data_IF_666183582301
#
_entry.id   IF_666183582301
#
_cell.length_a   1.000
_cell.length_b   1.000
_cell.length_c   1.000
_cell.angle_alpha   90.00
_cell.angle_beta   90.00
_cell.angle_gamma   90.00
#
_symmetry.space_group_name_H-M   'P 1'
#
loop_
_entity.id
_entity.type
_entity.pdbx_description
1 polymer ?
#
# COMPACT_ATOMS: atom_id res chain seq x y z
N UNK A 1 -9.69 -8.45 20.69
CA UNK A 1 -11.04 -8.47 19.80
C UNK A 1 -11.42 -7.24 19.81
N UNK A 2 -11.29 -6.41 21.10
CA UNK A 2 -12.09 -5.29 21.87
C UNK A 2 -11.55 -4.02 20.41
N UNK A 3 -9.94 -3.80 20.28
CA UNK A 3 -9.32 -3.01 19.33
C UNK A 3 -9.63 -3.12 17.85
N UNK A 4 -9.92 -4.21 17.06
CA UNK A 4 -10.38 -4.43 16.02
C UNK A 4 -12.23 -3.52 15.71
N UNK A 5 -12.68 -3.81 17.06
CA UNK A 5 -14.29 -3.23 16.90
C UNK A 5 -13.82 -2.09 16.65
N UNK A 6 -13.17 -1.04 17.25
CA UNK A 6 -12.83 0.42 17.80
C UNK A 6 -11.98 0.99 16.55
N UNK A 7 -11.54 0.11 15.74
CA UNK A 7 -10.86 0.53 14.45
C UNK A 7 -11.66 0.19 13.47
N UNK A 8 -12.79 -0.52 13.49
CA UNK A 8 -13.58 -1.06 12.59
C UNK A 8 -15.21 0.06 12.47
N UNK A 9 -14.91 0.79 14.11
CA UNK A 9 -16.19 1.85 14.16
C UNK A 9 -15.47 2.96 14.17
N UNK A 10 -14.31 3.29 13.91
CA UNK A 10 -13.86 4.60 13.36
C UNK A 10 -13.50 4.61 12.23
N UNK A 11 -13.21 3.52 11.31
CA UNK A 11 -13.36 3.26 9.99
C UNK A 11 -14.55 3.66 9.52
N UNK A 12 -15.85 3.09 10.08
CA UNK A 12 -17.37 3.18 9.84
C UNK A 12 -17.37 4.95 10.01
N UNK A 13 -17.18 5.41 11.23
CA UNK A 13 -17.48 6.76 11.79
C UNK A 13 -16.45 7.63 10.37
N UNK A 14 -15.39 7.30 10.08
CA UNK A 14 -15.26 7.89 9.00
C UNK A 14 -15.75 8.22 7.52
N UNK A 15 -16.19 6.36 7.82
CA UNK A 15 -17.11 6.23 6.01
C UNK A 15 -17.85 6.92 6.43
N UNK A 16 -18.46 7.24 7.23
CA UNK A 16 -20.22 7.76 7.66
C UNK A 16 -20.66 9.38 7.51
N UNK A 17 -19.39 9.82 8.15
CA UNK A 17 -19.39 10.96 7.99
C UNK A 17 -18.67 11.67 6.15
N UNK A 18 -17.98 10.75 5.68
CA UNK A 18 -17.35 11.39 4.86
C UNK A 18 -18.10 10.74 3.50
N UNK A 19 -19.28 11.08 3.31
CA UNK A 19 -20.09 11.19 1.86
C UNK A 19 -18.84 12.09 1.37
N UNK A 20 -18.23 11.37 1.00
CA UNK A 20 -17.27 11.89 -0.07
C UNK A 20 -18.26 11.35 -1.83
N UNK A 21 -19.29 12.79 -1.93
CA UNK A 21 -19.88 12.72 -2.83
C UNK A 21 -18.76 14.02 -3.46
N UNK A 22 -18.13 13.52 -4.11
CA UNK A 22 -17.16 14.29 -4.71
C UNK A 22 -18.70 14.76 -5.71
N UNK A 23 -19.13 16.07 -6.36
CA UNK A 23 -20.27 16.37 -6.79
C UNK A 23 -19.95 16.36 -8.48
N UNK A 24 -18.51 16.04 -8.87
CA UNK A 24 -17.83 15.77 -9.83
C UNK A 24 -18.28 14.30 -10.59
N UNK A 25 -19.05 13.86 -10.06
CA UNK A 25 -18.73 11.79 -10.45
C UNK A 25 -17.15 11.53 -11.26
N UNK A 26 -16.61 12.17 -10.91
CA UNK A 26 -14.90 11.59 -11.68
C UNK A 26 -14.56 9.92 -10.83
N UNK A 27 -14.07 9.39 -12.13
CA UNK A 27 -13.57 8.45 -11.32
C UNK A 27 -11.80 8.58 -11.44
N UNK A 28 -11.72 8.06 -9.99
CA UNK A 28 -9.69 8.30 -9.72
C UNK A 28 -9.10 7.25 -8.85
N UNK A 29 -8.01 7.71 -8.87
CA UNK A 29 -7.34 6.41 -7.73
C UNK A 29 -6.86 7.48 -7.12
N UNK A 30 -5.96 6.96 -5.75
CA UNK A 30 -5.31 7.95 -4.35
C UNK A 30 -4.59 6.54 -4.47
N UNK A 31 -3.21 6.83 -4.35
CA UNK A 31 -1.42 6.28 -4.67
C UNK A 31 -1.08 7.06 -3.45
N UNK A 32 -0.49 5.50 -2.14
CA UNK A 32 0.33 6.68 -1.38
C UNK A 32 1.48 5.82 -1.01
N UNK A 33 2.71 5.87 -0.68
CA UNK A 33 3.63 4.47 -0.07
C UNK A 33 4.05 5.04 1.17
N UNK A 34 4.76 3.91 2.13
CA UNK A 34 4.93 4.26 2.98
C UNK A 34 6.16 3.40 2.67
N UNK A 35 7.42 3.81 3.24
CA UNK A 35 8.66 3.39 3.87
C UNK A 35 9.05 3.08 4.98
N UNK A 36 9.64 1.76 4.75
CA UNK A 36 10.35 1.21 6.16
C UNK A 36 11.71 0.67 5.75
N UNK A 37 13.36 0.38 5.63
CA UNK A 37 14.42 0.13 5.20
C UNK A 37 14.46 -0.03 3.81
N UNK A 38 14.22 -1.71 3.70
CA UNK A 38 14.25 -1.98 2.32
C UNK A 38 12.48 -2.58 1.63
N UNK A 39 11.92 -2.05 2.90
CA UNK A 39 10.26 -2.56 2.59
C UNK A 39 9.42 -1.24 2.36
N UNK A 40 8.68 -1.54 1.11
CA UNK A 40 7.60 -0.24 1.07
C UNK A 40 6.17 -1.34 0.73
N UNK A 41 5.33 -0.74 0.80
CA UNK A 41 4.09 -0.79 0.75
C UNK A 41 3.50 0.64 0.04
N UNK A 42 2.82 -0.05 -1.41
CA UNK A 42 1.82 1.50 -1.79
C UNK A 42 0.34 0.88 -1.84
N UNK A 43 -0.47 1.65 -0.93
CA UNK A 43 -1.74 1.53 -1.12
C UNK A 43 -2.29 2.47 -2.01
N UNK A 44 -3.69 1.89 -2.35
CA UNK A 44 -4.15 2.37 -3.72
C UNK A 44 -5.84 2.24 -3.19
N UNK A 45 -6.39 3.88 -3.25
CA UNK A 45 -7.80 4.09 -3.09
C UNK A 45 -8.54 3.94 -4.49
N UNK A 46 -9.65 3.07 -4.95
CA UNK A 46 -10.48 3.30 -5.95
C UNK A 46 -11.55 4.05 -5.88
N UNK A 47 -11.48 5.05 -6.31
CA UNK A 47 -12.90 6.16 -6.49
C UNK A 47 -13.50 5.71 -8.04
N UNK A 48 -14.99 5.70 -7.94
CA UNK A 48 -15.69 5.80 -8.80
C UNK A 48 -16.53 5.92 -8.62
N UNK A 49 -17.06 7.18 -9.78
CA UNK A 49 -18.99 7.88 -9.95
C UNK A 49 -18.43 8.88 -8.26
N UNK A 50 -17.30 9.56 -7.94
CA UNK A 50 -17.05 9.88 -6.60
C UNK A 50 -17.14 8.98 -5.27
N UNK A 51 -17.26 7.78 -5.53
CA UNK A 51 -17.50 7.02 -4.26
C UNK A 51 -16.42 6.42 -4.01
N UNK A 52 -15.92 5.87 -2.83
CA UNK A 52 -14.73 5.08 -2.27
C UNK A 52 -14.86 3.53 -2.86
N UNK A 53 -14.65 2.68 -3.59
CA UNK A 53 -15.70 1.70 -3.92
C UNK A 53 -14.59 0.41 -3.22
N UNK A 54 -13.05 0.71 -3.35
CA UNK A 54 -12.35 -0.29 -2.72
C UNK A 54 -11.34 -0.58 -2.59
N UNK A 55 -10.25 -0.58 -1.83
CA UNK A 55 -8.69 -0.24 -1.53
C UNK A 55 -8.20 -1.44 -1.73
N UNK A 56 -7.20 -1.13 -2.47
CA UNK A 56 -5.99 -2.94 -2.16
C UNK A 56 -4.45 -2.20 -2.19
N UNK A 57 -3.14 -2.69 -0.90
CA UNK A 57 -2.30 -2.60 -0.98
C UNK A 57 -1.15 -3.67 -1.31
N UNK A 58 0.31 -3.26 -1.75
CA UNK A 58 0.92 -3.84 -2.32
C UNK A 58 2.07 -3.84 -1.83
N UNK A 59 3.07 -5.18 -1.48
CA UNK A 59 4.04 -4.58 -0.92
C UNK A 59 5.47 -5.09 -1.86
N UNK A 60 6.20 -4.19 -2.03
CA UNK A 60 7.51 -3.85 -2.63
C UNK A 60 9.05 -3.96 -1.95
N UNK A 61 9.76 -4.59 -2.68
CA UNK A 61 11.43 -4.36 -1.93
C UNK A 61 11.80 -3.48 -2.65
N UNK A 62 12.44 -2.53 -1.96
CA UNK A 62 12.86 -1.20 -2.79
C UNK A 62 14.47 -1.66 -2.15
N UNK A 63 15.12 -0.46 -3.18
CA UNK A 63 16.82 -0.39 -3.14
C UNK A 63 16.63 0.66 -1.68
N UNK A 64 17.88 0.62 -0.87
CA UNK A 64 18.01 1.96 -0.11
C UNK A 64 18.31 3.42 -0.30
N UNK A 65 17.03 3.92 -0.05
CA UNK A 65 17.64 5.32 -0.16
C UNK A 65 16.59 5.70 -1.27
N UNK A 66 15.89 5.02 -1.49
CA UNK A 66 14.10 5.38 -2.62
C UNK A 66 13.78 6.11 -1.80
N UNK A 67 13.19 7.29 -2.48
CA UNK A 67 12.02 8.17 -2.12
C UNK A 67 10.15 7.54 -2.29
N UNK A 68 9.56 8.28 -2.07
CA UNK A 68 7.98 7.61 -1.87
C UNK A 68 7.77 8.08 -3.99
N UNK A 69 8.19 8.97 -4.12
CA UNK A 69 8.25 9.46 -5.39
C UNK A 69 8.62 8.37 -6.70
N UNK A 70 9.90 7.78 -6.47
CA UNK A 70 10.37 7.10 -7.37
C UNK A 70 9.62 5.78 -7.02
N UNK A 71 9.22 5.29 -6.09
CA UNK A 71 8.42 4.12 -6.02
C UNK A 71 7.15 4.39 -6.57
N UNK A 72 6.14 5.34 -6.37
CA UNK A 72 5.21 5.55 -6.97
C UNK A 72 5.34 5.94 -8.91
N UNK A 73 6.26 6.38 -9.17
CA UNK A 73 6.75 6.36 -10.73
C UNK A 73 6.47 5.00 -10.91
N UNK A 74 7.65 4.31 -10.75
CA UNK A 74 7.84 2.80 -10.84
C UNK A 74 6.81 1.61 -10.29
N UNK A 75 5.88 2.07 -9.58
CA UNK A 75 4.51 1.18 -9.26
C UNK A 75 3.83 1.75 -10.50
N UNK A 76 3.47 2.98 -10.78
CA UNK A 76 2.13 3.28 -12.25
C UNK A 76 2.59 2.62 -12.78
N UNK A 77 3.76 2.30 -13.52
CA UNK A 77 4.23 2.19 -14.85
C UNK A 77 3.78 0.77 -14.86
N UNK A 78 3.95 -0.35 -13.64
CA UNK A 78 3.87 -1.34 -13.51
C UNK A 78 2.28 -2.02 -13.43
N UNK A 79 1.57 -0.94 -13.01
CA UNK A 79 0.26 -1.68 -12.48
C UNK A 79 -0.78 -1.26 -13.36
N UNK A 80 -0.42 0.33 -14.10
CA UNK A 80 -1.21 0.33 -14.83
C UNK A 80 -0.69 -0.28 -16.83
N UNK A 81 0.06 -0.77 -16.41
CA UNK A 81 0.74 -1.79 -18.07
C UNK A 81 -0.27 -3.14 -18.03
N UNK A 82 -0.70 -3.63 -17.11
CA UNK A 82 -1.31 -4.41 -16.63
C UNK A 82 -3.14 -4.52 -16.44
N UNK A 83 -3.19 -3.46 -15.89
CA UNK A 83 -4.98 -3.21 -15.99
C UNK A 83 -5.69 -2.81 -16.93
N UNK A 84 -6.64 -3.11 -17.17
CA UNK A 84 -7.39 -2.60 -18.05
C UNK A 84 -8.55 -1.45 -17.97
N UNK A 85 -8.57 -1.24 -16.45
CA UNK A 85 -9.39 0.22 -16.54
C UNK A 85 -8.08 1.23 -15.77
N UNK A 86 -8.30 2.54 -16.52
CA UNK A 86 -7.31 3.62 -16.14
C UNK A 86 -8.54 4.62 -15.63
N UNK A 87 -8.29 5.21 -14.67
CA UNK A 87 -9.19 6.43 -14.32
C UNK A 87 -8.85 7.79 -14.92
N UNK A 88 -9.78 8.64 -14.69
CA UNK A 88 -9.27 10.08 -15.53
C UNK A 88 -8.97 10.99 -14.38
N UNK A 89 -8.30 10.40 -13.16
CA UNK A 89 -7.40 11.54 -12.27
C UNK A 89 -6.71 10.13 -11.58
N UNK A 90 -5.49 10.54 -11.48
CA UNK A 90 -4.20 9.92 -10.49
C UNK A 90 -4.06 10.46 -9.53
N UNK A 91 -4.42 10.66 -8.23
CA UNK A 91 -3.85 11.26 -7.03
C UNK A 91 -3.01 10.98 -6.25
N UNK A 92 -1.74 11.44 -6.09
CA UNK A 92 -0.20 11.06 -5.60
C UNK A 92 -0.07 11.63 -3.83
N UNK A 93 0.64 11.29 -2.96
CA UNK A 93 1.26 11.80 -2.05
C UNK A 93 2.38 12.93 -2.34
N UNK A 94 3.32 12.79 -3.07
CA UNK A 94 4.15 13.58 -3.57
C UNK A 94 4.65 13.61 -4.95
N UNK A 95 4.91 14.29 -5.35
CA UNK A 95 5.39 14.45 -7.14
C UNK A 95 6.37 13.68 -7.61
N UNK A 96 6.12 13.38 -8.82
CA UNK A 96 7.13 12.27 -9.72
C UNK A 96 7.67 12.70 -10.85
N UNK A 97 8.79 12.33 -11.22
CA UNK A 97 9.83 13.09 -12.15
C UNK A 97 8.86 12.80 -13.11
N UNK A 98 8.66 11.45 -13.76
CA UNK A 98 7.97 11.35 -14.77
C UNK A 98 6.38 11.73 -15.28
N UNK A 99 5.94 12.45 -14.61
CA UNK A 99 4.61 12.46 -14.03
C UNK A 99 3.77 13.36 -15.64
N UNK A 100 4.53 14.35 -16.72
CA UNK A 100 3.83 14.35 -17.53
C UNK A 100 3.83 13.27 -18.62
N UNK A 101 4.88 12.57 -18.67
CA UNK A 101 5.27 11.34 -19.46
C UNK A 101 3.99 10.45 -19.28
N UNK A 102 4.13 10.19 -17.87
CA UNK A 102 2.96 8.80 -17.54
C UNK A 102 1.31 9.81 -18.05
N UNK A 103 1.23 10.70 -17.61
CA UNK A 103 -0.06 11.36 -18.18
C UNK A 103 -0.41 10.74 -19.79
N UNK A 104 0.83 11.30 -20.74
CA UNK A 104 0.53 10.91 -21.98
C UNK A 104 0.44 9.65 -22.14
N UNK A 105 1.16 8.77 -21.71
CA UNK A 105 1.03 7.41 -22.22
C UNK A 105 0.08 6.41 -21.18
N UNK A 106 -0.72 7.16 -19.92
CA UNK A 106 -1.91 6.46 -19.71
C UNK A 106 -3.55 7.48 -20.47
N UNK A 107 -3.02 8.65 -20.62
CA UNK A 107 -4.50 9.40 -21.85
C UNK A 107 -3.95 8.31 -23.43
N UNK A 108 -3.46 7.85 -23.68
CA UNK A 108 -3.32 7.05 -25.07
C UNK A 108 -4.06 5.62 -24.65
N UNK A 109 -3.24 4.74 -23.40
CA UNK A 109 -3.88 3.72 -23.26
C UNK A 109 -5.63 3.76 -23.01
N UNK A 110 -6.19 4.90 -22.05
CA UNK A 110 -7.53 5.31 -21.57
C UNK A 110 -8.47 5.66 -23.05
N UNK A 111 -7.71 6.23 -23.94
CA UNK A 111 -8.40 6.73 -24.89
C UNK A 111 -9.19 7.54 -24.67
N UNK A 112 -8.81 8.80 -23.73
CA UNK A 112 -9.05 10.07 -23.32
C UNK A 112 -8.08 10.33 -21.90
N UNK A 113 -8.20 11.84 -21.71
CA UNK A 113 -7.32 12.58 -20.67
C UNK A 113 -7.01 12.11 -19.53
N UNK A 114 -6.03 11.85 -19.20
CA UNK A 114 -5.35 11.52 -17.57
C UNK A 114 -4.77 12.43 -17.02
N UNK A 115 -5.03 12.74 -15.72
CA UNK A 115 -3.95 13.44 -15.00
C UNK A 115 -3.49 13.13 -13.91
N UNK A 116 -2.09 13.14 -13.57
CA UNK A 116 -1.71 13.39 -12.24
C UNK A 116 -1.42 14.41 -11.39
N UNK A 117 -2.37 14.41 -9.68
CA UNK A 117 -2.28 15.68 -9.29
C UNK A 117 -1.51 14.84 -7.95
N UNK A 118 -1.20 16.05 -6.94
CA UNK A 118 -0.58 16.08 -5.85
C UNK A 118 -1.12 16.87 -5.32
N UNK A 119 -2.43 16.91 -4.55
CA UNK A 119 -3.57 17.66 -3.55
C UNK A 119 -2.49 17.84 -2.40
N UNK A 120 -2.79 19.32 -1.92
CA UNK A 120 -2.10 20.20 -0.90
C UNK A 120 -3.06 21.44 -0.23
N UNK A 121 -4.45 20.62 -0.01
CA UNK A 121 -5.52 21.81 0.44
C UNK A 121 -6.92 20.54 0.41
N UNK A 122 -7.52 20.43 1.70
CA UNK A 122 -9.33 20.17 1.24
C UNK A 122 -9.11 18.63 1.76
N UNK A 123 -10.50 17.93 0.80
CA UNK A 123 -10.58 16.96 1.03
C UNK A 123 -9.72 15.65 0.26
N UNK A 124 -9.20 16.49 -0.97
CA UNK A 124 -8.31 15.47 -1.69
C UNK A 124 -7.17 15.14 -0.89
N UNK A 125 -6.93 16.00 -0.09
CA UNK A 125 -5.29 16.12 0.30
C UNK A 125 -5.72 14.98 1.57
N UNK A 126 -6.49 14.96 2.54
CA UNK A 126 -6.95 14.24 3.48
C UNK A 126 -7.22 13.02 2.96
N UNK A 127 -8.06 12.84 1.73
CA UNK A 127 -7.53 11.25 1.14
C UNK A 127 -6.52 10.41 0.96
N UNK A 128 -5.40 11.37 0.06
CA UNK A 128 -4.06 11.40 0.43
C UNK A 128 -3.27 10.66 1.42
N UNK A 129 -3.43 11.72 2.24
CA UNK A 129 -3.04 11.38 4.07
C UNK A 129 -3.56 10.10 4.21
N UNK A 130 -4.75 9.89 4.26
CA UNK A 130 -5.37 8.56 4.84
C UNK A 130 -4.89 7.63 3.92
N UNK A 131 -4.79 7.31 2.81
CA UNK A 131 -3.80 6.07 2.03
C UNK A 131 -2.44 5.98 2.81
N UNK A 132 -1.71 7.28 2.70
CA UNK A 132 -0.58 6.95 3.36
C UNK A 132 -0.22 6.55 4.48
N UNK A 133 -1.14 7.04 5.51
CA UNK A 133 -1.19 6.22 6.88
C UNK A 133 -1.91 5.21 6.85
N UNK A 134 -2.69 4.33 5.93
CA UNK A 134 -3.14 2.54 6.06
C UNK A 134 -1.77 1.97 5.08
N UNK A 135 -1.09 2.69 4.32
CA UNK A 135 0.31 2.20 3.71
C UNK A 135 1.35 2.20 5.18
N UNK A 136 1.63 2.90 6.01
CA UNK A 136 2.68 2.97 7.40
C UNK A 136 1.95 2.18 8.29
N UNK A 137 0.17 1.43 8.25
CA UNK A 137 -0.10 1.04 9.38
C UNK A 137 -0.05 -0.79 8.75
N UNK A 138 -0.43 -0.81 7.46
CA UNK A 138 -0.25 -2.40 7.00
C UNK A 138 1.49 -2.61 7.11
N UNK A 139 2.23 -1.61 6.70
CA UNK A 139 3.88 -2.06 6.57
C UNK A 139 4.36 -1.95 7.96
N UNK A 140 4.00 -1.49 8.69
CA UNK A 140 4.32 -1.72 10.58
C UNK A 140 3.52 -3.04 11.12
N UNK A 141 2.73 -3.51 10.78
CA UNK A 141 2.09 -4.88 11.06
C UNK A 141 2.26 -5.91 11.01
N UNK A 142 3.04 -5.78 9.26
CA UNK A 142 3.26 -7.17 9.03
C UNK A 142 5.05 -7.42 9.49
N UNK A 143 5.75 -6.55 9.45
CA UNK A 143 6.74 -6.17 10.47
C UNK A 143 6.67 -7.00 11.48
N UNK A 144 5.67 -6.51 12.35
CA UNK A 144 5.58 -7.02 13.19
C UNK A 144 5.06 -8.44 14.08
N UNK A 145 4.15 -8.90 12.54
CA UNK A 145 3.96 -10.27 12.15
C UNK A 145 4.95 -11.66 12.19
N UNK A 146 5.93 -10.63 11.43
CA UNK A 146 7.43 -11.54 10.89
C UNK A 146 8.38 -11.59 11.86
N UNK A 147 8.33 -10.56 12.80
CA UNK A 147 9.62 -10.59 13.67
C UNK A 147 8.82 -11.59 14.88
N UNK A 148 7.42 -11.76 15.21
CA UNK A 148 7.17 -12.87 16.01
C UNK A 148 7.42 -13.89 15.53
N UNK A 149 7.08 -14.24 14.14
CA UNK A 149 7.16 -15.55 13.69
C UNK A 149 8.79 -16.09 13.56
N UNK A 150 9.37 -15.42 13.03
CA UNK A 150 11.30 -15.12 13.37
C UNK A 150 11.78 -15.56 14.55
N UNK A 151 10.83 -14.99 15.87
CA UNK A 151 11.25 -15.19 17.30
C UNK A 151 10.66 -16.34 17.52
N UNK A 152 9.18 -16.86 17.42
CA UNK A 152 9.42 -18.41 17.26
C UNK A 152 9.84 -19.51 16.78
N UNK A 153 10.27 -19.40 15.61
CA UNK A 153 11.15 -20.51 14.72
C UNK A 153 12.43 -19.90 15.65
N UNK A 154 12.79 -19.45 15.73
CA UNK A 154 14.39 -19.23 16.29
C UNK A 154 14.40 -19.58 17.62
N UNK A 155 13.18 -19.49 18.68
CA UNK A 155 13.02 -20.24 20.24
C UNK A 155 12.49 -21.61 19.89
N UNK A 156 12.17 -22.12 19.13
CA UNK A 156 11.69 -23.41 18.84
C UNK A 156 13.11 -24.03 18.85
N UNK A 157 13.93 -23.28 17.75
CA UNK A 157 14.91 -24.13 17.21
C UNK A 157 16.12 -24.36 18.49
N UNK A 158 16.00 -23.39 19.18
CA UNK A 158 16.87 -22.98 20.93
C UNK A 158 16.21 -23.91 21.78
N UNK A 159 14.93 -24.86 21.69
CA UNK A 159 14.50 -25.09 22.84
C UNK A 159 15.12 -27.09 22.31
N UNK A 160 14.78 -27.12 20.53
CA UNK A 160 15.46 -28.18 20.14
C UNK A 160 16.76 -28.55 20.17
N UNK A 161 17.81 -27.75 20.18
CA UNK A 161 19.09 -27.81 20.69
C UNK A 161 19.32 -28.14 22.00
N UNK A 162 18.69 -27.98 22.92
CA UNK A 162 18.93 -28.26 24.64
C UNK A 162 18.41 -29.52 24.60
N UNK A 163 17.34 -30.44 23.93
CA UNK A 163 16.56 -31.16 24.11
C UNK A 163 17.37 -32.33 23.33
N UNK A 164 17.76 -31.94 22.32
CA UNK A 164 18.80 -32.85 21.30
C UNK A 164 20.41 -33.02 21.60
N UNK A 165 20.85 -31.90 22.35
CA UNK A 165 22.53 -31.79 23.08
C UNK A 165 23.06 -31.40 21.79
N UNK A 166 22.19 -30.33 20.40
CA UNK A 166 23.06 -30.12 19.32
C UNK A 166 23.18 -28.70 19.15
N UNK A 167 24.08 -28.26 19.15
CA UNK A 167 24.04 -26.42 18.59
C UNK A 167 24.12 -26.17 17.34
N UNK A 168 23.85 -24.86 16.86
CA UNK A 168 24.36 -24.49 15.52
C UNK A 168 22.98 -25.36 14.65
N UNK A 169 22.26 -25.33 14.73
CA UNK A 169 21.21 -26.20 13.64
C UNK A 169 20.40 -25.40 13.19
N UNK A 170 21.06 -24.70 11.80
CA UNK A 170 20.72 -24.47 10.42
C UNK A 170 19.70 -25.17 9.38
N UNK A 171 19.75 -26.50 9.89
CA UNK A 171 18.49 -26.82 8.83
C UNK A 171 18.00 -28.31 9.41
N UNK A 172 16.63 -28.09 9.28
CA UNK A 172 15.61 -29.10 10.01
C UNK A 172 14.75 -30.12 8.90
N UNK A 173 14.77 -31.01 8.46
CA UNK A 173 13.94 -31.67 7.76
C UNK A 173 13.21 -32.82 8.32
N UNK A 174 11.58 -32.37 8.19
CA UNK A 174 10.37 -33.49 8.64
C UNK A 174 9.99 -34.49 7.13
N UNK A 175 10.11 -35.55 7.13
CA UNK A 175 9.83 -36.59 6.15
C UNK A 175 8.52 -37.55 6.97
N UNK A 176 7.48 -37.37 5.99
CA UNK A 176 6.46 -38.17 6.56
C UNK A 176 6.18 -38.89 5.86
N UNK A 177 6.15 -40.42 6.60
CA UNK A 177 6.15 -41.70 5.98
C UNK A 177 4.38 -42.76 5.81
#
# INVERSE_FOLDING_TARGET
AIEYRELLGSVKKIAQKQKITDSSGEDRDILAAAIQEEDAVVQVFFIRGGRLIGRDHFYLRISKGETCGEILDSFIKQYYAGTPFIPGELMLQEEIEDASLLEEWLSVKRGGKVNIRVPKKGTKEKLVELAANNAALVLSKDRERLKREEGRTIGAVREIEKLIGISDIRRMEAYDI
#
